data_IF_362053152563
#
_entry.id   IF_362053152563
#
_cell.length_a   1.000
_cell.length_b   1.000
_cell.length_c   1.000
_cell.angle_alpha   90.00
_cell.angle_beta   90.00
_cell.angle_gamma   90.00
#
_symmetry.space_group_name_H-M   'P 1'
#
loop_
_entity.id
_entity.type
_entity.pdbx_description
1 polymer ?
#
# COMPACT_ATOMS: atom_id res chain seq x y z
N UNK A 1 -4.44 8.86 -8.34
CA UNK A 1 -3.23 8.71 -7.68
C UNK A 1 -3.07 9.72 -6.86
N UNK A 2 -2.20 9.53 -5.80
CA UNK A 2 -2.11 10.73 -4.83
C UNK A 2 -1.00 10.99 -4.61
N UNK A 3 -0.06 12.07 -4.34
CA UNK A 3 0.84 13.14 -4.07
C UNK A 3 0.99 13.73 -2.49
N UNK A 4 1.97 12.79 -2.20
CA UNK A 4 2.25 13.54 -0.73
C UNK A 4 3.69 14.55 -1.07
N UNK A 5 3.53 15.57 -0.17
CA UNK A 5 3.95 16.78 -0.35
C UNK A 5 4.62 17.02 1.09
N UNK A 6 6.09 17.27 1.67
CA UNK A 6 6.37 17.81 3.02
C UNK A 6 5.64 19.65 2.86
N UNK A 7 5.12 19.66 3.60
CA UNK A 7 4.93 21.06 4.13
C UNK A 7 6.04 21.87 4.51
N UNK A 8 6.03 23.18 3.88
CA UNK A 8 7.04 23.71 3.18
C UNK A 8 8.49 23.56 2.67
N UNK A 9 8.01 22.71 1.99
CA UNK A 9 9.16 22.03 0.85
C UNK A 9 9.21 22.95 -0.28
N UNK A 10 10.44 22.68 -0.99
CA UNK A 10 10.38 23.21 -2.63
C UNK A 10 9.75 22.45 -3.49
N UNK A 11 9.34 23.43 -4.07
CA UNK A 11 8.39 23.70 -5.24
C UNK A 11 8.73 22.24 -6.00
N UNK A 12 7.27 21.41 -6.34
CA UNK A 12 7.53 20.34 -7.11
C UNK A 12 8.69 19.17 -6.50
N UNK A 13 8.92 19.13 -5.55
CA UNK A 13 9.21 17.96 -4.03
C UNK A 13 8.19 16.95 -3.71
N UNK A 14 7.83 15.48 -4.43
CA UNK A 14 7.24 15.02 -3.86
C UNK A 14 7.69 13.73 -2.71
N UNK A 15 7.29 13.59 -1.85
CA UNK A 15 7.72 12.84 -0.51
C UNK A 15 6.90 11.37 -0.85
N UNK A 16 6.43 11.07 -1.47
CA UNK A 16 5.90 9.69 -1.97
C UNK A 16 4.91 9.81 -3.34
N UNK A 17 4.08 9.07 -3.59
CA UNK A 17 3.13 8.89 -4.34
C UNK A 17 2.33 7.80 -4.25
N UNK A 18 1.06 7.36 -4.30
CA UNK A 18 0.28 6.02 -4.27
C UNK A 18 -0.90 6.21 -5.36
N UNK A 19 -1.12 4.92 -5.88
CA UNK A 19 -1.95 4.70 -6.96
C UNK A 19 -2.97 3.28 -6.26
N UNK A 20 -4.49 3.90 -6.38
CA UNK A 20 -5.35 3.02 -5.73
C UNK A 20 -6.38 2.58 -6.88
N UNK A 21 -7.11 1.51 -7.03
CA UNK A 21 -7.72 1.49 -7.94
C UNK A 21 -9.26 0.41 -7.13
N UNK A 22 -10.34 0.18 -7.21
CA UNK A 22 -11.64 -0.41 -7.17
C UNK A 22 -11.36 -1.60 -7.44
N UNK A 23 -10.90 -2.74 -7.00
CA UNK A 23 -11.15 -4.10 -7.41
C UNK A 23 -12.73 -4.66 -7.38
N UNK A 24 -13.18 -4.29 -6.22
CA UNK A 24 -14.65 -4.83 -6.01
C UNK A 24 -15.62 -3.51 -5.81
N UNK A 25 -16.70 -3.96 -5.11
CA UNK A 25 -17.78 -2.96 -4.44
C UNK A 25 -16.85 -2.74 -3.18
N UNK A 26 -16.21 -3.74 -2.53
CA UNK A 26 -15.74 -3.80 -1.45
C UNK A 26 -13.89 -3.79 -0.57
N UNK A 27 -13.65 -4.18 -1.64
CA UNK A 27 -11.87 -4.01 -2.11
C UNK A 27 -11.69 -3.00 -3.01
N UNK A 28 -10.66 -2.33 -1.99
CA UNK A 28 -9.37 -0.79 -2.82
C UNK A 28 -8.27 -1.23 -2.62
N UNK A 29 -7.77 -1.67 -3.79
CA UNK A 29 -6.33 -2.02 -4.35
C UNK A 29 -5.26 -1.04 -4.47
N UNK A 30 -4.27 -1.07 -3.50
CA UNK A 30 -3.05 -0.57 -3.60
C UNK A 30 -2.20 -1.08 -4.52
N UNK A 31 -2.23 -0.30 -5.57
CA UNK A 31 -1.77 -1.01 -6.88
C UNK A 31 0.10 -0.38 -6.86
N UNK A 32 0.33 1.03 -5.97
CA UNK A 32 1.60 1.24 -5.84
C UNK A 32 1.81 2.15 -4.97
N UNK A 33 3.12 2.08 -3.98
CA UNK A 33 3.24 2.89 -3.08
C UNK A 33 5.19 3.03 -3.48
N UNK A 34 5.49 4.11 -3.66
CA UNK A 34 6.51 4.71 -3.43
C UNK A 34 6.95 5.98 -2.41
N UNK A 35 8.10 5.79 -1.73
CA UNK A 35 8.74 7.53 -1.23
C UNK A 35 10.03 7.16 -1.64
N UNK A 36 10.54 8.80 -2.30
CA UNK A 36 11.46 9.13 -2.72
C UNK A 36 12.44 8.69 -1.31
N UNK A 37 13.62 8.60 -2.42
CA UNK A 37 14.92 7.65 -1.36
C UNK A 37 15.27 9.31 -0.19
N UNK A 38 15.42 10.26 -0.68
CA UNK A 38 15.45 11.15 0.63
C UNK A 38 14.59 11.54 1.67
N UNK A 39 13.10 10.85 1.87
CA UNK A 39 12.06 10.96 2.66
C UNK A 39 11.66 9.23 3.58
N UNK A 40 12.81 8.17 2.59
CA UNK A 40 12.68 6.86 3.56
C UNK A 40 13.03 6.76 4.58
N UNK A 41 12.19 5.95 5.65
CA UNK A 41 12.46 5.29 6.99
C UNK A 41 11.75 6.70 7.87
N UNK A 42 11.31 7.40 7.33
CA UNK A 42 10.91 8.84 8.20
C UNK A 42 9.17 8.44 8.33
N UNK A 43 8.26 7.39 8.02
CA UNK A 43 7.22 6.88 8.14
C UNK A 43 6.17 7.77 7.30
N UNK A 44 6.95 7.62 6.26
CA UNK A 44 5.52 8.46 4.76
C UNK A 44 5.16 7.72 3.99
N UNK A 45 5.64 6.37 4.39
CA UNK A 45 4.42 5.24 3.51
C UNK A 45 3.27 4.75 4.14
N UNK A 46 3.80 5.06 6.02
CA UNK A 46 2.50 4.73 7.20
C UNK A 46 1.60 5.51 6.84
N UNK A 47 1.95 6.47 6.58
CA UNK A 47 1.00 7.84 6.90
C UNK A 47 0.49 8.06 5.38
N UNK A 48 0.73 7.23 4.38
CA UNK A 48 -0.32 7.26 2.94
C UNK A 48 -1.03 5.88 3.48
N UNK A 49 -0.83 4.91 3.63
CA UNK A 49 -1.48 4.12 4.28
C UNK A 49 -2.80 4.56 5.42
N UNK A 50 -2.35 5.28 6.14
CA UNK A 50 -3.45 5.83 7.04
C UNK A 50 -4.31 6.85 6.05
N UNK A 51 -3.92 7.42 5.27
CA UNK A 51 -4.45 8.91 4.81
C UNK A 51 -5.57 7.58 3.94
N UNK A 52 -5.13 6.98 2.93
CA UNK A 52 -6.44 5.60 2.15
C UNK A 52 -7.27 5.34 3.02
N UNK A 53 -6.58 4.88 4.18
CA UNK A 53 -7.84 4.26 5.84
C UNK A 53 -8.91 5.16 5.37
N UNK A 54 -8.62 6.43 5.91
CA UNK A 54 -9.39 7.65 6.44
C UNK A 54 -9.80 8.14 5.46
N UNK A 55 -9.78 8.07 4.32
CA UNK A 55 -9.87 8.73 2.88
C UNK A 55 -11.52 7.59 2.12
N UNK A 56 -11.20 6.20 2.39
CA UNK A 56 -11.84 5.63 2.10
C UNK A 56 -12.63 4.78 2.79
N UNK A 57 -12.36 4.16 4.01
CA UNK A 57 -13.58 3.48 5.24
C UNK A 57 -14.57 3.45 5.04
N UNK A 58 -15.02 4.60 4.25
CA UNK A 58 -17.09 4.49 4.28
C UNK A 58 -16.62 3.74 3.48
N UNK A 59 -16.18 3.60 2.34
CA UNK A 59 -16.72 3.16 0.66
C UNK A 59 -16.53 1.76 0.48
N UNK A 60 -14.97 1.35 1.42
CA UNK A 60 -14.44 0.44 1.30
C UNK A 60 -14.25 -0.89 2.61
N UNK A 61 -14.44 -2.03 2.64
CA UNK A 61 -14.25 -2.80 3.70
C UNK A 61 -12.72 -3.32 3.83
N UNK A 62 -12.41 -3.38 2.78
CA UNK A 62 -11.01 -3.78 2.83
C UNK A 62 -9.85 -3.36 2.13
N UNK A 63 -8.58 -2.79 2.68
CA UNK A 63 -7.37 -2.65 1.51
C UNK A 63 -7.02 -3.15 1.45
N UNK A 64 -6.26 -3.49 0.18
CA UNK A 64 -5.69 -4.96 -0.21
C UNK A 64 -4.46 -4.31 -0.84
N UNK A 65 -2.84 -4.75 -0.62
CA UNK A 65 -1.76 -4.72 -1.62
C UNK A 65 -0.76 -6.11 -2.03
N UNK A 66 -1.25 -5.75 -3.38
CA UNK A 66 -0.14 -7.07 -4.33
C UNK A 66 1.29 -6.40 -3.84
N UNK A 67 2.27 -7.42 -4.19
CA UNK A 67 3.58 -7.07 -4.17
C UNK A 67 4.72 -8.49 -4.23
N UNK A 68 5.32 -8.27 -4.58
CA UNK A 68 6.39 -9.68 -4.98
C UNK A 68 6.88 -9.66 -3.39
N UNK A 69 7.62 -11.32 -3.35
CA UNK A 69 7.56 -11.98 -2.25
C UNK A 69 9.39 -11.49 -1.99
N UNK A 70 9.78 -9.92 -1.10
CA UNK A 70 10.67 -9.72 -0.78
C UNK A 70 10.41 -9.13 0.55
N UNK A 71 11.57 -9.75 1.73
CA UNK A 71 11.68 -9.19 3.02
C UNK A 71 11.03 -8.12 3.49
N UNK A 72 11.58 -6.92 2.81
CA UNK A 72 11.71 -5.82 3.23
C UNK A 72 10.03 -4.90 2.81
N UNK A 73 9.58 -5.59 2.06
CA UNK A 73 8.20 -4.93 1.38
C UNK A 73 7.04 -5.78 2.47
N UNK A 74 7.53 -7.57 2.48
CA UNK A 74 6.47 -7.60 3.37
C UNK A 74 6.45 -7.27 5.20
N UNK A 75 7.74 -6.82 5.47
CA UNK A 75 7.87 -6.18 6.96
C UNK A 75 7.21 -5.24 6.95
N UNK A 76 7.11 -4.31 5.51
CA UNK A 76 6.36 -3.02 5.47
C UNK A 76 5.48 -3.06 5.80
N UNK A 77 4.12 -3.98 5.01
CA UNK A 77 2.82 -4.50 5.23
C UNK A 77 2.49 -4.65 6.39
N UNK A 78 3.17 -5.68 7.06
CA UNK A 78 2.80 -6.10 8.37
C UNK A 78 2.87 -5.46 9.36
N UNK A 79 4.33 -4.51 9.26
CA UNK A 79 4.01 -3.47 10.16
C UNK A 79 3.06 -2.01 10.00
N UNK A 80 2.13 -2.29 9.03
CA UNK A 80 0.92 -1.02 8.67
C UNK A 80 0.07 -1.81 9.21
N UNK A 81 -0.02 -3.09 9.51
CA UNK A 81 -0.84 -3.95 10.34
C UNK A 81 -2.00 -4.77 9.02
N UNK A 82 -1.51 -5.09 8.01
CA UNK A 82 -1.64 -5.86 6.84
C UNK A 82 -1.63 -7.27 6.85
N UNK A 83 -2.44 -8.32 6.95
CA UNK A 83 -1.96 -9.89 6.71
C UNK A 83 -2.24 -10.52 5.33
N UNK A 84 -0.99 -11.59 5.31
CA UNK A 84 -0.98 -12.54 4.37
C UNK A 84 -2.73 -12.94 3.41
N UNK A 85 -2.58 -12.85 3.15
CA UNK A 85 -4.51 -13.09 1.82
C UNK A 85 -4.04 -14.07 0.96
N UNK A 86 -3.28 -13.98 0.11
CA UNK A 86 -3.47 -15.00 -1.01
C UNK A 86 -2.37 -15.33 -1.79
N UNK A 87 -1.56 -15.66 -2.72
CA UNK A 87 -0.46 -15.49 -3.57
C UNK A 87 -1.11 -16.13 -4.93
N UNK A 88 -0.55 -15.38 -6.08
CA UNK A 88 -0.48 -16.02 -7.17
C UNK A 88 0.97 -16.63 -7.53
N UNK A 89 1.12 -17.56 -7.81
CA UNK A 89 2.22 -18.46 -8.25
C UNK A 89 2.82 -18.17 -9.09
N UNK A 90 4.20 -17.92 -9.57
CA UNK A 90 4.78 -17.83 -10.83
C UNK A 90 4.21 -16.26 -11.62
N UNK A 91 3.47 -15.63 -10.77
CA UNK A 91 3.24 -14.17 -11.35
C UNK A 91 3.96 -14.09 -12.54
N UNK A 92 5.50 -13.01 -12.11
CA UNK A 92 6.03 -12.49 -12.61
C UNK A 92 6.78 -13.36 -13.56
N UNK A 93 6.77 -14.41 -13.57
CA UNK A 93 7.49 -15.38 -14.41
C UNK A 93 6.44 -15.58 -15.75
N UNK A 94 5.49 -15.87 -15.26
CA UNK A 94 3.97 -16.00 -16.08
C UNK A 94 4.06 -14.66 -17.10
N UNK A 95 4.21 -13.68 -16.73
CA UNK A 95 3.22 -12.40 -17.22
C UNK A 95 4.74 -11.29 -17.68
N UNK A 96 5.90 -11.45 -17.41
CA UNK A 96 7.15 -10.94 -18.14
C UNK A 96 7.68 -11.83 -18.67
N UNK A 97 8.35 -11.08 -20.18
CA UNK A 97 9.07 -11.74 -20.98
C UNK A 97 10.45 -12.48 -20.73
N UNK A 98 10.83 -11.38 -19.45
CA UNK A 98 12.17 -11.27 -18.74
C UNK A 98 12.23 -11.40 -17.47
N UNK A 99 13.27 -12.17 -16.27
CA UNK A 99 13.13 -11.85 -15.04
C UNK A 99 13.13 -10.70 -14.75
N UNK A 100 12.07 -10.45 -13.47
CA UNK A 100 12.08 -9.32 -12.90
C UNK A 100 12.71 -9.54 -11.59
N UNK A 101 13.66 -8.56 -10.71
CA UNK A 101 14.33 -8.25 -9.79
C UNK A 101 14.07 -7.38 -8.93
N UNK A 102 13.98 -7.35 -7.75
CA UNK A 102 13.72 -6.59 -6.62
C UNK A 102 14.51 -6.66 -5.44
N UNK A 103 15.56 -5.70 -4.91
CA UNK A 103 16.19 -6.01 -4.25
C UNK A 103 17.14 -6.84 -3.79
N UNK A 104 17.64 -7.59 -5.57
CA UNK A 104 18.96 -8.48 -5.52
C UNK A 104 17.90 -9.81 -5.88
N UNK A 105 16.88 -10.08 -5.71
CA UNK A 105 15.82 -10.84 -5.11
C UNK A 105 14.69 -11.40 -6.65
N UNK A 106 14.89 -12.74 -6.97
CA UNK A 106 14.24 -12.66 -8.53
C UNK A 106 12.72 -13.17 -8.09
N UNK A 107 12.07 -12.13 -8.78
CA UNK A 107 10.44 -12.72 -8.54
C UNK A 107 9.65 -13.14 -8.95
N UNK A 108 9.04 -14.38 -8.12
CA UNK A 108 8.14 -15.37 -8.93
C UNK A 108 6.99 -15.04 -8.65
N UNK A 109 6.72 -15.07 -7.31
CA UNK A 109 4.65 -15.08 -6.91
C UNK A 109 3.99 -13.82 -6.49
N UNK A 110 3.43 -13.54 -7.09
CA UNK A 110 2.70 -11.92 -6.27
C UNK A 110 2.00 -12.51 -4.97
N UNK A 111 2.26 -11.99 -4.02
CA UNK A 111 1.84 -11.88 -2.27
C UNK A 111 1.11 -11.15 -2.37
N UNK A 112 0.01 -11.10 -1.89
CA UNK A 112 -1.57 -9.88 -1.72
C UNK A 112 -1.24 -9.90 0.19
N UNK A 113 -1.45 -8.72 0.31
CA UNK A 113 -1.90 -8.86 1.60
C UNK A 113 -3.09 -7.82 1.72
N UNK A 114 -4.01 -8.07 3.18
CA UNK A 114 -5.47 -7.14 2.98
C UNK A 114 -5.35 -6.76 4.36
N UNK A 115 -6.02 -5.32 4.23
CA UNK A 115 -6.31 -4.84 5.63
C UNK A 115 -7.62 -4.62 5.83
N UNK A 116 -8.50 -4.89 6.70
CA UNK A 116 -10.10 -4.30 6.89
C UNK A 116 -10.02 -3.13 7.00
N UNK A 117 -10.79 -2.33 7.06
CA UNK A 117 -10.93 -0.88 7.19
C UNK A 117 -12.18 -0.55 8.29
N UNK A 118 -11.90 -0.45 9.45
CA UNK A 118 -13.24 0.38 10.15
C UNK A 118 -14.10 1.12 9.74
N UNK A 119 -15.03 0.56 9.67
CA UNK A 119 -15.66 2.18 9.56
C UNK A 119 -16.56 3.04 10.89
N UNK A 120 -15.45 4.32 10.69
CA UNK A 120 -16.06 5.24 11.76
C UNK A 120 -17.26 5.69 11.49
N UNK A 121 -17.77 4.97 12.52
CA UNK A 121 -19.51 6.06 12.84
C UNK A 121 -19.07 7.43 12.88
N UNK A 122 -19.77 8.21 12.16
CA UNK A 122 -19.83 9.31 12.76
C UNK A 122 -20.05 9.72 14.46
N UNK A 123 -19.51 8.90 14.21
CA UNK A 123 -19.57 8.86 15.16
C UNK A 123 -18.59 8.90 15.84
N UNK A 124 -17.95 9.01 16.13
CA UNK A 124 -18.05 8.95 16.07
C UNK A 124 -16.98 8.72 16.51
N UNK A 125 -17.61 8.61 16.48
CA UNK A 125 -16.44 8.36 16.83
C UNK A 125 -16.11 8.03 17.34
N UNK A 126 -16.27 8.25 17.99
CA UNK A 126 -15.35 7.48 18.21
C UNK A 126 -15.20 8.14 18.43
N UNK A 127 -14.65 8.07 18.47
CA UNK A 127 -14.23 7.53 19.05
C UNK A 127 -13.71 7.45 19.71
N UNK A 128 -14.10 8.11 19.65
CA UNK A 128 -12.98 7.55 20.02
C UNK A 128 -12.62 7.51 20.78
N UNK A 129 -12.53 7.43 20.68
CA UNK A 129 -12.08 6.85 20.71
C UNK A 129 -11.34 6.90 20.65
#
# INVERSE_FOLDING_TARGET
>A
MYVLQEEGAEENRAAGVCVVTAESDEILELKNIAVAPEYQNQGWGRRMIAFLEKTYNSSFRTLQAGTGDVPATVLFYEACGFHRSHRIPDFFTKNYDHPIYECGKLLTDMVYFQKKMELVSGEGEGNEE
#
